data_IF_703620056633
#
_entry.id   IF_703620056633
#
_cell.length_a   1.000
_cell.length_b   1.000
_cell.length_c   1.000
_cell.angle_alpha   90.00
_cell.angle_beta   90.00
_cell.angle_gamma   90.00
#
_symmetry.space_group_name_H-M   'P 1'
#
loop_
_entity.id
_entity.type
_entity.pdbx_description
1 polymer ?
#
# COMPACT_ATOMS: atom_id res chain seq x y z
N UNK A 1 43.65 -11.67 -25.48
CA UNK A 1 45.12 -12.47 -25.86
C UNK A 1 47.12 -12.29 -24.97
N UNK A 2 46.12 -11.71 -24.01
CA UNK A 2 47.14 -11.87 -23.03
C UNK A 2 47.97 -13.52 -21.87
N UNK A 3 46.57 -14.12 -21.99
CA UNK A 3 46.46 -15.62 -21.17
C UNK A 3 47.21 -16.38 -21.79
N UNK A 4 47.47 -16.72 -22.89
CA UNK A 4 47.75 -17.52 -23.48
C UNK A 4 49.82 -17.40 -23.56
N UNK A 5 50.19 -16.51 -23.58
CA UNK A 5 51.62 -16.31 -23.38
C UNK A 5 52.32 -16.49 -22.03
N UNK A 6 51.40 -16.90 -20.87
CA UNK A 6 52.12 -17.38 -19.62
C UNK A 6 52.29 -18.53 -19.07
N UNK A 7 51.77 -19.47 -20.33
CA UNK A 7 51.70 -21.11 -20.14
C UNK A 7 53.40 -21.44 -21.07
N UNK A 8 53.98 -20.86 -21.64
CA UNK A 8 55.18 -20.96 -22.48
C UNK A 8 56.61 -20.78 -21.80
N UNK A 9 56.16 -20.11 -20.67
CA UNK A 9 57.55 -20.08 -19.60
C UNK A 9 58.27 -20.68 -18.90
N UNK A 10 57.16 -21.97 -18.40
CA UNK A 10 57.35 -23.04 -17.55
C UNK A 10 58.21 -24.11 -18.42
N UNK A 11 58.77 -24.25 -19.58
CA UNK A 11 59.47 -25.28 -20.49
C UNK A 11 60.71 -25.01 -20.40
N UNK A 12 61.50 -24.12 -20.53
CA UNK A 12 62.59 -24.23 -19.97
C UNK A 12 63.40 -24.46 -18.89
N UNK A 13 64.00 -26.15 -19.18
CA UNK A 13 64.30 -26.47 -17.84
C UNK A 13 66.00 -26.22 -17.48
N UNK A 14 66.01 -26.18 -15.64
CA UNK A 14 67.00 -25.79 -15.13
C UNK A 14 68.41 -26.42 -16.24
N UNK A 15 69.36 -25.64 -16.35
CA UNK A 15 70.55 -26.42 -17.05
C UNK A 15 70.98 -27.41 -15.44
N UNK A 16 71.30 -29.01 -15.32
CA UNK A 16 71.54 -29.94 -14.64
C UNK A 16 73.14 -29.56 -14.61
N UNK A 17 73.25 -29.27 -13.72
CA UNK A 17 75.02 -29.03 -13.33
C UNK A 17 75.74 -30.38 -13.43
N UNK A 18 75.80 -31.54 -14.58
CA UNK A 18 76.11 -32.90 -14.65
C UNK A 18 76.87 -33.36 -15.89
N UNK A 19 76.89 -32.17 -16.69
CA UNK A 19 77.41 -31.93 -18.01
C UNK A 19 78.66 -31.33 -18.39
N UNK A 20 79.63 -31.88 -18.03
CA UNK A 20 81.20 -30.84 -18.71
C UNK A 20 82.22 -31.50 -16.84
N UNK A 21 82.29 -32.51 -17.28
CA UNK A 21 83.44 -33.25 -16.56
C UNK A 21 84.14 -34.32 -17.51
N UNK A 22 84.86 -33.72 -18.30
CA UNK A 22 85.81 -34.51 -18.82
C UNK A 22 86.62 -33.55 -20.18
N UNK A 23 87.53 -32.69 -20.15
CA UNK A 23 88.79 -33.39 -20.68
C UNK A 23 89.85 -32.23 -19.90
N UNK A 24 90.74 -32.74 -19.24
CA UNK A 24 92.03 -32.01 -18.49
C UNK A 24 92.49 -30.79 -20.06
N UNK A 25 92.73 -30.10 -19.34
CA UNK A 25 93.87 -28.84 -20.18
C UNK A 25 93.35 -27.24 -19.55
N UNK A 26 94.53 -27.18 -18.79
CA UNK A 26 94.71 -25.45 -18.34
C UNK A 26 94.00 -25.31 -16.64
N UNK A 27 95.19 -25.83 -15.73
CA UNK A 27 96.05 -24.96 -14.58
C UNK A 27 95.24 -24.71 -13.35
N UNK A 28 95.36 -25.16 -12.31
CA UNK A 28 94.62 -24.64 -11.00
C UNK A 28 95.58 -23.98 -10.16
N UNK A 29 94.59 -22.26 -10.20
CA UNK A 29 95.24 -21.22 -9.95
C UNK A 29 94.05 -20.19 -10.33
N UNK A 30 92.87 -20.15 -9.53
CA UNK A 30 92.27 -18.87 -9.84
C UNK A 30 90.89 -19.07 -8.92
N UNK A 31 90.61 -19.58 -8.17
CA UNK A 31 89.09 -19.07 -7.69
C UNK A 31 88.46 -18.06 -7.65
N UNK A 32 87.72 -17.70 -9.06
CA UNK A 32 87.11 -16.37 -9.05
C UNK A 32 85.68 -16.69 -8.90
N UNK A 33 85.78 -16.22 -7.17
CA UNK A 33 84.44 -16.04 -6.91
C UNK A 33 83.71 -15.14 -7.45
N UNK A 34 82.95 -15.15 -8.41
CA UNK A 34 81.79 -14.63 -9.00
C UNK A 34 81.20 -13.97 -7.92
N UNK A 35 81.41 -13.07 -7.49
CA UNK A 35 79.91 -12.24 -6.61
C UNK A 35 79.08 -12.00 -7.98
N UNK A 36 78.01 -12.54 -8.24
CA UNK A 36 77.06 -12.63 -9.14
C UNK A 36 75.97 -11.40 -8.02
N UNK A 37 75.90 -10.49 -8.49
CA UNK A 37 74.99 -9.28 -8.42
C UNK A 37 73.97 -9.76 -8.17
N UNK A 38 73.31 -8.97 -7.03
CA UNK A 38 71.57 -9.71 -7.45
C UNK A 38 71.10 -9.01 -8.58
N UNK A 39 70.15 -9.82 -9.33
CA UNK A 39 69.40 -9.17 -10.55
C UNK A 39 68.26 -7.95 -10.21
N UNK A 40 68.56 -7.36 -10.78
CA UNK A 40 67.41 -6.08 -10.49
C UNK A 40 65.64 -6.05 -10.72
N UNK A 41 65.22 -6.35 -10.28
CA UNK A 41 63.72 -6.88 -9.66
C UNK A 41 63.07 -5.52 -10.06
N UNK A 42 62.07 -5.24 -10.52
CA UNK A 42 61.22 -3.53 -10.54
C UNK A 42 60.69 -3.15 -9.14
N UNK A 43 61.02 -2.64 -8.79
CA UNK A 43 60.58 -1.80 -7.52
C UNK A 43 58.71 -0.94 -7.86
N UNK A 44 58.09 -0.82 -6.84
CA UNK A 44 56.48 0.00 -6.66
C UNK A 44 56.20 1.19 -7.81
N UNK A 45 57.40 1.86 -7.39
CA UNK A 45 57.44 3.31 -7.93
C UNK A 45 57.12 2.62 -9.84
N UNK A 46 58.19 1.71 -10.24
CA UNK A 46 58.66 0.90 -11.68
C UNK A 46 56.97 0.53 -11.68
N UNK A 47 56.26 0.09 -11.08
CA UNK A 47 55.24 -0.71 -11.31
C UNK A 47 53.80 0.26 -11.34
N UNK A 48 54.01 1.41 -11.12
CA UNK A 48 52.87 2.31 -10.80
C UNK A 48 52.67 3.05 -11.79
N UNK A 49 53.83 3.12 -13.04
CA UNK A 49 54.17 4.33 -14.11
C UNK A 49 53.24 2.80 -15.36
N UNK A 50 53.48 1.73 -14.89
CA UNK A 50 52.53 1.64 -15.92
C UNK A 50 50.53 0.83 -15.37
N UNK A 51 50.63 1.34 -14.17
CA UNK A 51 49.35 1.36 -13.80
C UNK A 51 48.11 2.66 -13.67
N UNK A 52 48.91 3.29 -14.50
CA UNK A 52 47.63 4.55 -14.95
C UNK A 52 46.81 4.14 -16.21
N UNK A 53 45.28 5.15 -16.43
CA UNK A 53 44.39 4.60 -17.52
C UNK A 53 45.31 4.74 -18.86
N UNK A 54 46.87 5.85 -18.62
CA UNK A 54 47.50 6.57 -20.02
C UNK A 54 48.51 5.82 -19.74
N UNK A 55 49.77 6.00 -20.86
CA UNK A 55 51.22 5.54 -20.14
C UNK A 55 51.92 6.73 -20.19
N UNK A 56 51.45 7.89 -21.53
CA UNK A 56 52.04 9.25 -20.72
C UNK A 56 50.85 10.01 -20.71
N UNK A 57 51.07 10.65 -19.29
CA UNK A 57 50.12 11.78 -18.27
C UNK A 57 50.19 13.31 -19.22
N UNK A 58 49.10 13.72 -19.96
CA UNK A 58 48.99 15.45 -20.44
C UNK A 58 47.93 15.83 -20.10
N UNK A 59 48.29 17.53 -20.22
CA UNK A 59 47.28 17.92 -19.81
C UNK A 59 45.73 17.92 -19.70
N UNK A 60 45.70 17.01 -20.66
CA UNK A 60 44.01 16.47 -21.53
C UNK A 60 43.84 15.42 -20.77
N UNK A 61 44.64 14.78 -20.49
CA UNK A 61 44.19 13.29 -20.05
C UNK A 61 44.66 12.66 -18.61
N UNK A 62 44.41 13.79 -17.62
CA UNK A 62 44.86 13.91 -16.14
C UNK A 62 43.76 13.34 -15.46
N UNK A 63 42.75 13.70 -16.30
CA UNK A 63 41.45 13.38 -15.61
C UNK A 63 40.96 11.57 -15.70
N UNK A 64 41.38 11.35 -16.37
CA UNK A 64 40.94 10.01 -16.67
C UNK A 64 41.61 8.88 -15.94
N UNK A 65 40.98 8.60 -14.89
CA UNK A 65 41.15 7.37 -14.19
C UNK A 65 40.98 5.76 -14.43
N UNK A 66 41.79 4.75 -14.13
CA UNK A 66 41.66 2.84 -14.91
C UNK A 66 40.13 3.40 -14.42
N UNK A 67 40.04 2.12 -15.45
CA UNK A 67 38.53 1.85 -15.80
C UNK A 67 38.41 0.73 -13.92
N UNK A 68 37.20 0.05 -13.42
CA UNK A 68 36.90 -0.56 -12.34
C UNK A 68 37.56 -1.81 -13.03
N UNK A 69 37.89 -2.78 -12.33
CA UNK A 69 38.07 -3.95 -12.46
C UNK A 69 37.68 -5.06 -12.70
N UNK A 70 36.16 -4.68 -12.69
CA UNK A 70 34.94 -5.42 -13.32
C UNK A 70 34.51 -5.01 -14.36
N UNK A 71 34.93 -4.11 -14.88
CA UNK A 71 34.34 -3.14 -16.23
C UNK A 71 32.64 -2.41 -16.34
N UNK A 72 32.36 -2.73 -15.17
CA UNK A 72 31.33 -2.28 -14.86
C UNK A 72 31.03 -0.53 -13.75
N UNK A 73 30.57 0.32 -14.47
CA UNK A 73 30.38 1.40 -13.91
C UNK A 73 29.39 1.24 -12.41
N UNK A 74 29.76 1.85 -11.12
CA UNK A 74 28.55 1.88 -10.44
C UNK A 74 27.36 2.25 -11.22
N UNK A 75 25.83 1.41 -11.01
CA UNK A 75 24.94 1.77 -11.72
C UNK A 75 24.10 3.00 -11.38
N UNK A 76 24.43 3.92 -11.74
CA UNK A 76 23.65 5.13 -11.62
C UNK A 76 21.85 4.58 -11.52
N UNK A 77 21.86 4.94 -10.21
CA UNK A 77 20.28 4.08 -9.96
C UNK A 77 19.38 5.84 -10.68
N UNK A 78 19.07 6.05 -11.77
CA UNK A 78 18.04 6.92 -12.01
C UNK A 78 16.81 6.19 -11.28
N UNK A 79 16.41 6.73 -10.31
CA UNK A 79 15.19 7.02 -9.63
C UNK A 79 14.08 6.64 -10.71
N UNK A 80 12.82 5.56 -10.73
CA UNK A 80 12.20 5.32 -11.70
C UNK A 80 11.36 6.05 -10.82
N UNK A 81 10.90 7.29 -11.91
CA UNK A 81 9.81 8.53 -11.18
C UNK A 81 8.35 7.56 -11.17
N UNK A 82 8.49 7.81 -9.64
CA UNK A 82 6.87 7.51 -9.49
C UNK A 82 6.20 8.05 -9.71
N UNK A 83 5.18 8.05 -10.03
CA UNK A 83 4.18 9.06 -10.58
C UNK A 83 3.01 9.15 -9.95
N UNK A 84 3.05 10.72 -8.84
CA UNK A 84 1.74 10.74 -7.65
C UNK A 84 0.69 11.35 -8.82
N UNK A 85 -0.43 10.43 -8.16
CA UNK A 85 -1.78 10.50 -9.08
C UNK A 85 -2.72 11.16 -8.21
N UNK A 86 -3.06 12.22 -7.88
CA UNK A 86 -4.50 12.69 -7.30
C UNK A 86 -5.86 12.69 -7.89
N UNK A 87 -5.95 11.72 -7.04
CA UNK A 87 -7.73 11.46 -7.96
C UNK A 87 -8.65 12.07 -6.69
N UNK A 88 -8.96 13.22 -7.40
CA UNK A 88 -9.87 14.05 -7.45
C UNK A 88 -11.58 13.89 -6.28
N UNK A 89 -12.06 14.75 -5.62
CA UNK A 89 -13.61 14.14 -5.18
C UNK A 89 -14.79 14.24 -6.27
N UNK A 90 -14.44 14.97 -7.40
CA UNK A 90 -15.13 14.97 -8.46
C UNK A 90 -15.16 13.87 -9.10
N UNK A 91 -14.63 12.60 -8.93
CA UNK A 91 -14.71 12.01 -10.35
C UNK A 91 -15.72 10.41 -9.94
N UNK A 92 -16.51 10.17 -10.69
CA UNK A 92 -17.99 9.58 -10.35
C UNK A 92 -17.65 8.24 -9.57
N UNK A 93 -16.49 7.55 -10.16
CA UNK A 93 -16.26 6.36 -9.46
C UNK A 93 -15.40 6.34 -7.64
N UNK A 94 -16.06 8.20 -7.33
CA UNK A 94 -15.44 7.93 -5.88
C UNK A 94 -16.47 8.32 -5.08
N UNK A 95 -17.73 7.59 -5.83
CA UNK A 95 -19.19 7.59 -5.14
C UNK A 95 -19.28 8.64 -3.76
N UNK A 96 -19.31 9.58 -4.15
CA UNK A 96 -19.20 10.28 -3.08
C UNK A 96 -18.21 11.45 -2.85
N UNK A 97 -17.41 11.92 -1.88
CA UNK A 97 -16.93 12.79 -2.06
C UNK A 97 -15.47 12.18 -1.23
N UNK A 98 -14.56 11.24 -2.05
CA UNK A 98 -12.82 10.83 -1.63
C UNK A 98 -12.23 11.11 -2.36
N UNK A 99 -10.77 11.42 -1.78
CA UNK A 99 -9.67 11.66 -2.23
C UNK A 99 -8.90 10.98 -2.32
N UNK A 100 -8.09 10.57 -3.31
CA UNK A 100 -7.01 9.59 -3.35
C UNK A 100 -5.61 9.86 -3.88
N UNK A 101 -4.92 9.83 -2.98
CA UNK A 101 -3.61 10.33 -3.53
C UNK A 101 -2.45 8.70 -4.01
N UNK A 102 -2.49 8.63 -5.07
CA UNK A 102 -1.58 7.42 -5.43
C UNK A 102 -0.65 7.53 -6.20
N UNK A 103 0.74 6.75 -5.46
CA UNK A 103 1.84 6.48 -6.04
C UNK A 103 1.90 5.34 -7.09
N UNK A 104 2.35 5.50 -8.18
CA UNK A 104 2.05 4.87 -9.28
C UNK A 104 3.43 4.33 -10.02
N UNK A 105 3.68 3.17 -10.09
CA UNK A 105 4.94 2.47 -11.04
C UNK A 105 4.16 1.84 -12.30
N UNK A 106 4.18 2.84 -13.17
CA UNK A 106 3.39 2.67 -14.30
C UNK A 106 2.00 2.21 -14.10
N UNK A 107 0.94 0.85 -14.46
CA UNK A 107 -0.01 0.83 -14.26
C UNK A 107 -0.08 -0.09 -12.72
N UNK A 108 1.08 0.00 -11.89
CA UNK A 108 1.25 -1.10 -10.43
C UNK A 108 0.74 0.20 -9.54
N UNK A 109 -0.06 -0.19 -8.65
CA UNK A 109 -0.21 0.77 -7.69
C UNK A 109 0.98 0.27 -6.50
N UNK A 110 1.76 1.25 -6.37
CA UNK A 110 2.64 1.54 -5.21
C UNK A 110 2.37 1.66 -3.27
N UNK A 111 1.31 2.15 -3.28
CA UNK A 111 1.32 3.71 -2.33
C UNK A 111 -0.22 3.74 -2.74
N UNK A 112 -1.14 3.64 -1.88
CA UNK A 112 -2.60 4.78 -2.06
C UNK A 112 -2.93 5.27 -0.97
N UNK A 113 -2.82 6.62 -0.23
CA UNK A 113 -3.25 7.12 0.72
C UNK A 113 -4.64 8.08 0.19
N UNK A 114 -5.95 7.11 1.16
CA UNK A 114 -7.14 7.88 1.20
C UNK A 114 -7.11 9.05 2.16
N UNK A 115 -7.34 10.26 1.42
CA UNK A 115 -7.97 11.62 2.06
C UNK A 115 -9.55 10.81 2.71
N UNK A 116 -10.03 10.96 3.65
CA UNK A 116 -11.27 10.72 4.29
C UNK A 116 -11.64 12.09 4.72
N UNK A 117 -12.76 12.21 5.32
CA UNK A 117 -13.30 13.65 6.24
C UNK A 117 -13.83 14.45 5.73
N UNK A 118 -14.29 15.02 4.18
CA UNK A 118 -14.62 15.20 3.31
C UNK A 118 -15.97 15.71 3.47
N UNK A 119 -16.88 14.67 4.18
CA UNK A 119 -18.42 14.45 4.47
C UNK A 119 -18.14 14.62 6.12
N UNK A 120 -17.51 14.66 6.92
CA UNK A 120 -17.55 15.06 8.41
C UNK A 120 -18.31 16.31 8.48
N UNK A 121 -19.33 15.64 9.81
CA UNK A 121 -20.24 16.77 9.75
C UNK A 121 -20.71 16.84 11.53
N UNK A 122 -19.28 16.68 12.45
CA UNK A 122 -19.61 16.96 13.69
C UNK A 122 -20.17 15.95 14.26
N UNK A 123 -21.13 14.56 13.40
CA UNK A 123 -22.32 14.26 14.27
C UNK A 123 -22.10 13.49 15.41
N UNK A 124 -21.31 13.35 15.81
CA UNK A 124 -21.06 12.42 17.78
C UNK A 124 -21.49 14.10 18.20
N UNK A 125 -20.77 15.08 18.03
CA UNK A 125 -20.64 16.27 18.76
C UNK A 125 -22.17 16.82 19.07
N UNK A 126 -22.80 17.03 17.90
CA UNK A 126 -24.20 17.46 17.89
C UNK A 126 -25.00 16.56 18.48
N UNK A 127 -24.60 15.31 18.53
CA UNK A 127 -25.68 14.11 19.51
C UNK A 127 -25.31 14.70 20.92
N UNK A 128 -24.13 15.22 21.22
CA UNK A 128 -24.06 15.21 23.06
C UNK A 128 -24.89 16.50 23.62
N UNK A 129 -24.98 17.53 22.29
CA UNK A 129 -26.42 18.52 23.07
C UNK A 129 -27.93 18.08 22.90
N UNK A 130 -27.92 17.13 22.48
CA UNK A 130 -28.95 16.74 21.98
C UNK A 130 -29.83 15.35 22.99
N UNK A 131 -31.30 15.36 23.42
CA UNK A 131 -31.77 14.78 23.77
C UNK A 131 -31.77 13.53 23.17
N UNK A 132 -31.88 11.96 23.50
CA UNK A 132 -32.35 10.58 23.03
C UNK A 132 -32.65 10.68 22.02
N UNK A 133 -34.06 11.37 22.17
CA UNK A 133 -34.99 11.27 21.46
C UNK A 133 -34.74 12.11 20.13
N UNK A 134 -34.20 13.21 20.50
CA UNK A 134 -33.71 14.30 19.27
C UNK A 134 -32.17 13.63 18.47
N UNK A 135 -31.80 13.00 18.71
CA UNK A 135 -30.72 12.32 18.14
C UNK A 135 -31.00 11.52 17.56
N UNK A 136 -31.77 10.23 17.28
CA UNK A 136 -32.39 9.68 16.76
C UNK A 136 -32.09 9.72 14.95
N UNK A 137 -33.01 11.06 14.23
CA UNK A 137 -32.82 11.39 13.55
C UNK A 137 -31.24 11.60 12.38
N UNK A 138 -29.91 11.37 13.29
CA UNK A 138 -28.70 11.43 12.83
C UNK A 138 -28.40 9.96 12.35
N UNK A 139 -29.00 9.05 13.04
CA UNK A 139 -28.33 7.74 12.83
C UNK A 139 -28.93 7.46 11.38
N UNK A 140 -30.33 7.63 10.94
CA UNK A 140 -30.54 7.56 9.86
C UNK A 140 -29.47 8.42 8.50
N UNK A 141 -29.10 9.23 8.81
CA UNK A 141 -28.31 10.30 8.39
C UNK A 141 -27.09 9.72 8.07
N UNK A 142 -26.34 8.54 8.81
CA UNK A 142 -25.20 8.08 9.12
C UNK A 142 -24.89 7.37 7.61
N UNK A 143 -25.87 6.23 7.85
CA UNK A 143 -25.83 4.66 6.67
C UNK A 143 -26.83 5.54 5.77
N UNK A 144 -26.96 6.50 5.18
CA UNK A 144 -28.27 7.31 4.27
C UNK A 144 -29.04 5.69 2.97
N UNK A 145 -28.15 4.37 2.70
CA UNK A 145 -28.63 3.69 2.19
C UNK A 145 -29.53 2.59 3.36
N UNK A 146 -29.15 2.65 4.54
CA UNK A 146 -29.63 1.19 5.76
C UNK A 146 -29.97 2.33 6.78
N UNK A 147 -31.04 2.89 6.40
CA UNK A 147 -31.48 3.56 7.39
C UNK A 147 -32.39 3.38 8.70
N UNK A 148 -33.37 1.98 8.52
CA UNK A 148 -33.82 1.26 9.62
C UNK A 148 -32.46 0.81 10.55
N UNK A 149 -31.60 -0.45 9.88
CA UNK A 149 -30.64 -0.81 10.82
C UNK A 149 -30.15 -0.13 11.16
N UNK A 150 -29.93 1.15 11.28
CA UNK A 150 -28.78 2.28 12.30
C UNK A 150 -30.08 2.65 13.22
N UNK A 151 -31.14 3.01 12.80
CA UNK A 151 -32.18 3.25 14.15
C UNK A 151 -32.24 1.95 14.81
N UNK A 152 -32.47 1.06 14.48
CA UNK A 152 -32.95 -0.20 15.32
C UNK A 152 -31.37 -0.12 16.23
N UNK A 153 -30.54 -0.75 15.33
CA UNK A 153 -29.21 -0.33 16.63
C UNK A 153 -28.92 0.71 17.22
N UNK A 154 -29.11 2.07 17.52
CA UNK A 154 -29.48 2.64 18.43
C UNK A 154 -30.51 2.73 19.43
N UNK A 155 -31.58 2.25 18.91
CA UNK A 155 -32.89 1.97 19.79
C UNK A 155 -32.09 0.89 20.27
N UNK A 156 -31.85 -0.26 20.25
CA UNK A 156 -31.41 -1.44 21.04
C UNK A 156 -30.35 -1.19 22.04
N UNK A 157 -29.53 0.24 22.10
CA UNK A 157 -28.61 0.09 22.24
C UNK A 157 -29.38 0.82 23.99
N UNK A 158 -30.22 1.80 23.40
CA UNK A 158 -31.12 2.67 24.56
C UNK A 158 -31.32 1.51 25.64
N UNK A 159 -32.56 0.81 24.95
CA UNK A 159 -33.11 -0.23 25.45
C UNK A 159 -32.38 -1.12 26.10
N UNK A 160 -31.17 -2.00 25.98
CA UNK A 160 -30.13 -2.16 26.89
C UNK A 160 -29.94 -1.79 27.86
N UNK A 161 -29.55 -0.16 28.01
CA UNK A 161 -29.22 0.68 28.86
C UNK A 161 -30.32 1.03 29.94
N UNK A 162 -31.90 1.27 29.74
CA UNK A 162 -32.99 1.29 30.14
C UNK A 162 -33.66 0.19 30.78
N UNK A 163 -32.98 -0.94 30.28
CA UNK A 163 -33.22 -2.73 30.78
C UNK A 163 -34.62 -3.34 30.16
N UNK A 164 -35.02 -2.14 29.31
CA UNK A 164 -36.80 -2.54 28.77
C UNK A 164 -36.61 -3.38 27.43
N UNK A 165 -37.66 -4.67 27.47
CA UNK A 165 -37.96 -5.20 26.49
C UNK A 165 -39.64 -4.51 25.59
N UNK A 166 -38.70 -4.62 24.54
CA UNK A 166 -39.67 -4.41 23.09
C UNK A 166 -41.10 -5.38 23.43
N UNK A 167 -42.51 -5.14 23.23
CA UNK A 167 -43.08 -5.76 22.49
C UNK A 167 -43.28 -6.78 21.55
N UNK A 168 -43.21 -7.89 21.74
CA UNK A 168 -42.66 -9.01 20.37
C UNK A 168 -43.48 -9.06 19.20
N UNK A 169 -44.85 -8.38 18.76
CA UNK A 169 -44.91 -7.31 17.85
C UNK A 169 -44.18 -6.54 17.28
N UNK A 170 -43.51 -5.86 17.93
CA UNK A 170 -42.49 -4.31 17.60
C UNK A 170 -41.55 -5.18 17.12
N UNK A 171 -40.64 -6.44 18.18
CA UNK A 171 -39.85 -7.45 17.38
C UNK A 171 -39.90 -7.91 15.68
N UNK A 172 -41.26 -8.09 15.86
CA UNK A 172 -41.42 -9.15 14.73
C UNK A 172 -41.46 -7.86 13.33
N UNK A 173 -41.63 -6.75 13.59
CA UNK A 173 -41.99 -5.35 12.68
C UNK A 173 -40.15 -5.16 12.27
N UNK A 174 -40.08 -4.79 13.22
CA UNK A 174 -37.94 -4.42 13.54
C UNK A 174 -37.46 -5.40 12.32
N UNK A 175 -37.35 -6.78 12.59
CA UNK A 175 -36.93 -7.84 11.74
C UNK A 175 -37.22 -7.70 9.98
N UNK A 176 -38.50 -7.58 9.98
CA UNK A 176 -39.13 -7.67 9.11
C UNK A 176 -38.50 -6.53 7.97
N UNK A 177 -38.62 -5.41 8.59
CA UNK A 177 -38.06 -4.02 8.09
C UNK A 177 -36.47 -4.01 8.00
N UNK A 178 -35.89 -4.93 8.69
CA UNK A 178 -34.11 -4.95 8.94
C UNK A 178 -34.04 -5.82 7.83
N UNK A 179 -34.37 -6.53 7.27
CA UNK A 179 -34.33 -7.16 6.01
C UNK A 179 -34.58 -6.89 5.20
N UNK A 180 -35.26 -5.91 4.61
CA UNK A 180 -35.62 -5.11 3.45
C UNK A 180 -34.72 -4.24 3.52
N UNK A 181 -34.63 -3.66 4.24
CA UNK A 181 -33.45 -2.34 4.53
C UNK A 181 -32.46 -3.33 3.91
N UNK A 182 -31.97 -4.48 4.21
CA UNK A 182 -30.47 -5.22 4.09
C UNK A 182 -30.86 -5.39 2.38
N UNK A 183 -32.14 -5.59 1.86
CA UNK A 183 -32.48 -5.83 0.71
C UNK A 183 -31.82 -4.98 -0.28
N UNK A 184 -32.39 -3.94 0.18
CA UNK A 184 -32.15 -2.40 -0.74
C UNK A 184 -30.79 -2.09 -0.48
N UNK A 185 -30.20 -2.26 0.46
CA UNK A 185 -28.34 -2.11 0.73
C UNK A 185 -27.93 -3.01 -0.24
N UNK A 186 -28.01 -3.99 -0.43
CA UNK A 186 -26.83 -5.06 -1.94
C UNK A 186 -28.04 -4.86 -3.11
N UNK A 187 -28.83 -4.16 -3.06
CA UNK A 187 -29.01 -4.30 -4.30
C UNK A 187 -28.29 -2.73 -4.86
N UNK A 188 -27.54 -1.54 -3.56
CA UNK A 188 -27.70 -0.41 -4.16
C UNK A 188 -25.62 -0.92 -4.32
N UNK A 189 -25.36 -1.68 -3.26
CA UNK A 189 -24.11 -2.06 -2.83
C UNK A 189 -23.51 -2.62 -4.35
N UNK A 190 -24.46 -3.52 -4.90
CA UNK A 190 -24.01 -4.57 -6.54
C UNK A 190 -24.50 -3.72 -7.84
N UNK A 191 -25.31 -2.74 -7.86
CA UNK A 191 -25.65 -2.23 -8.91
C UNK A 191 -24.62 -0.71 -9.23
N UNK A 192 -23.88 -0.20 -7.93
CA UNK A 192 -23.34 0.31 -8.15
C UNK A 192 -21.82 0.05 -8.57
N UNK A 193 -21.60 -1.18 -7.68
CA UNK A 193 -19.82 -1.76 -8.58
C UNK A 193 -20.25 -2.08 -9.62
N UNK A 194 -20.80 -2.62 -10.10
CA UNK A 194 -21.16 -2.93 -11.74
C UNK A 194 -21.12 -1.80 -12.30
N UNK A 195 -22.07 -0.75 -12.24
CA UNK A 195 -21.74 0.05 -12.87
C UNK A 195 -20.44 0.82 -13.14
N UNK A 196 -19.86 1.22 -12.10
CA UNK A 196 -18.00 1.33 -11.71
C UNK A 196 -17.62 0.66 -12.31
N UNK A 197 -17.18 -0.98 -12.80
CA UNK A 197 -16.38 -1.51 -13.56
C UNK A 197 -17.38 -1.66 -15.31
N UNK A 198 -18.26 -0.81 -15.07
CA UNK A 198 -18.68 -0.43 -16.62
C UNK A 198 -20.46 -1.24 -17.44
N UNK A 199 -21.06 -1.95 -16.11
CA UNK A 199 -22.13 -2.28 -16.71
C UNK A 199 -23.43 -1.52 -16.35
N UNK A 200 -23.59 -0.70 -16.96
CA UNK A 200 -24.84 0.32 -16.92
C UNK A 200 -26.63 -0.37 -17.09
N UNK A 201 -26.94 -1.61 -17.42
CA UNK A 201 -27.68 -2.33 -17.74
C UNK A 201 -28.15 -2.77 -16.52
N UNK A 202 -27.67 -3.53 -15.41
CA UNK A 202 -28.54 -3.87 -14.12
C UNK A 202 -28.80 -3.10 -13.16
N UNK A 203 -27.74 -1.50 -13.19
CA UNK A 203 -28.30 -0.44 -12.29
C UNK A 203 -29.72 -0.53 -12.76
N UNK A 204 -29.90 -0.21 -13.32
CA UNK A 204 -31.52 0.54 -14.07
C UNK A 204 -32.35 -0.78 -13.64
N UNK A 205 -32.72 -1.53 -13.91
CA UNK A 205 -33.48 -2.74 -14.17
C UNK A 205 -33.51 -2.69 -11.82
N UNK A 206 -32.64 -2.75 -11.21
CA UNK A 206 -32.71 -3.06 -9.82
C UNK A 206 -33.10 -2.12 -9.11
N UNK A 207 -32.85 -0.72 -9.80
CA UNK A 207 -33.51 0.85 -8.98
C UNK A 207 -34.90 0.91 -9.57
N UNK A 208 -35.85 0.02 -10.27
CA UNK A 208 -36.68 -0.48 -10.58
C UNK A 208 -37.79 -0.77 -9.44
N UNK A 209 -36.51 -1.86 -9.06
CA UNK A 209 -37.16 -3.08 -7.64
C UNK A 209 -37.36 -1.98 -6.66
N UNK A 210 -36.23 -1.30 -6.31
CA UNK A 210 -35.69 -0.42 -4.85
C UNK A 210 -36.78 0.49 -5.18
N UNK A 211 -37.35 0.99 -6.28
CA UNK A 211 -38.48 1.98 -6.02
C UNK A 211 -39.65 1.98 -5.49
N UNK A 212 -39.89 -0.05 -6.04
CA UNK A 212 -41.49 -0.21 -5.83
C UNK A 212 -41.44 -0.45 -4.06
N UNK A 213 -40.24 -1.12 -3.39
CA UNK A 213 -40.05 -1.23 -2.06
C UNK A 213 -39.74 -0.15 -1.10
N UNK A 214 -39.22 0.84 -1.80
CA UNK A 214 -39.28 2.29 -1.02
C UNK A 214 -40.37 3.31 -1.17
N UNK A 215 -41.60 2.50 -2.33
CA UNK A 215 -43.01 3.66 -2.52
C UNK A 215 -44.02 1.64 -1.38
N UNK A 216 -43.51 0.92 -1.24
CA UNK A 216 -44.20 0.25 -0.11
C UNK A 216 -43.87 0.40 1.37
N UNK A 217 -42.15 1.22 1.31
CA UNK A 217 -42.20 1.87 2.68
C UNK A 217 -42.85 3.26 2.88
N UNK A 218 -42.91 4.25 2.18
CA UNK A 218 -43.68 5.31 1.87
C UNK A 218 -45.44 5.52 2.22
N UNK A 219 -45.66 4.07 1.61
CA UNK A 219 -47.05 4.02 2.19
C UNK A 219 -47.23 3.67 3.99
N UNK A 220 -46.82 3.13 4.37
CA UNK A 220 -46.29 2.73 5.56
C UNK A 220 -45.62 3.88 6.01
N UNK A 221 -45.44 4.65 5.75
CA UNK A 221 -45.03 6.11 6.84
C UNK A 221 -43.87 5.87 7.43
N UNK A 222 -43.20 4.97 6.60
CA UNK A 222 -42.10 4.27 7.73
C UNK A 222 -40.71 5.29 8.23
N UNK A 223 -40.46 6.44 7.72
CA UNK A 223 -39.71 7.45 9.01
C UNK A 223 -40.24 7.41 10.13
N UNK A 224 -41.93 7.89 9.98
CA UNK A 224 -42.84 8.43 11.34
C UNK A 224 -42.74 7.40 11.83
N UNK A 225 -43.15 6.17 11.39
CA UNK A 225 -43.54 4.90 12.27
C UNK A 225 -42.38 4.22 12.87
N UNK A 226 -41.03 4.61 12.65
CA UNK A 226 -40.01 4.32 13.63
C UNK A 226 -39.77 4.89 14.44
N UNK A 227 -39.66 6.48 14.24
CA UNK A 227 -39.93 7.53 15.42
C UNK A 227 -40.94 6.88 16.07
N UNK A 228 -42.39 7.05 15.59
CA UNK A 228 -43.77 6.65 16.03
C UNK A 228 -43.61 5.64 16.81
N UNK A 229 -43.32 4.67 16.65
CA UNK A 229 -43.23 3.13 17.36
C UNK A 229 -42.33 3.64 18.55
N UNK A 230 -41.32 3.77 18.15
CA UNK A 230 -40.01 4.01 19.35
C UNK A 230 -40.77 5.09 19.97
N UNK A 231 -41.33 6.16 19.50
CA UNK A 231 -41.77 7.39 20.85
C UNK A 231 -42.69 6.69 21.00
N UNK A 232 -43.95 5.80 20.80
CA UNK A 232 -44.71 4.98 21.35
C UNK A 232 -44.20 3.87 22.60
N UNK A 233 -43.34 3.35 21.96
CA UNK A 233 -42.60 2.53 23.41
C UNK A 233 -41.88 3.54 24.56
N UNK A 234 -41.48 4.51 24.03
CA UNK A 234 -40.52 5.63 25.44
C UNK A 234 -41.52 6.30 25.64
N UNK A 235 -42.91 6.97 25.01
CA UNK A 235 -43.56 7.37 25.87
C UNK A 235 -44.91 6.42 26.31
N UNK A 236 -45.05 5.52 25.79
CA UNK A 236 -45.70 4.39 27.01
C UNK A 236 -44.83 3.97 28.20
N UNK A 237 -43.91 3.54 28.21
CA UNK A 237 -43.00 3.42 29.07
C UNK A 237 -42.59 5.20 30.46
N UNK A 238 -42.89 5.99 29.89
CA UNK A 238 -43.19 7.27 30.38
C UNK A 238 -43.56 7.73 31.32
N UNK A 239 -45.05 6.96 30.69
CA UNK A 239 -46.38 7.21 31.31
C UNK A 239 -47.12 5.95 32.24
N UNK A 240 -46.42 4.55 32.17
CA UNK A 240 -46.06 3.86 33.15
C UNK A 240 -45.52 4.17 34.50
N UNK A 241 -44.14 5.02 34.15
CA UNK A 241 -42.92 5.22 35.33
C UNK A 241 -43.65 6.60 36.12
N UNK A 242 -44.29 7.87 35.50
CA UNK A 242 -45.12 8.47 36.06
C UNK A 242 -46.21 8.49 36.89
N UNK A 243 -46.91 7.39 36.22
CA UNK A 243 -48.03 6.47 37.18
C UNK A 243 -47.76 5.81 38.38
N UNK A 244 -46.75 4.93 38.12
CA UNK A 244 -46.30 4.33 39.20
C UNK A 244 -45.31 5.03 40.54
N UNK A 245 -45.30 6.43 39.94
CA UNK A 245 -44.28 7.35 40.54
C UNK A 245 -45.88 7.98 41.82
N UNK A 246 -46.96 8.19 41.02
CA UNK A 246 -47.82 9.09 41.38
C UNK A 246 -48.87 8.00 42.68
N UNK A 247 -49.00 6.58 42.91
CA UNK A 247 -49.27 5.68 43.38
C UNK A 247 -48.44 5.61 45.28
#
# INVERSE_FOLDING_TARGET
MAATMLRSLTKLGRPSTTFILNNGLLNPGGTVVQHRHKQWQPDVEWTEQFAGAVMYPTALNEKWKPPPWNDKDPLAHKGVAITTLNFGPQHPAAHGVLRLVMDLSGESVKKCDPHIGLLHRGTEKLIEYKTYLQALPYFDRLDYVSMMCNEEAYSLAVEKLLNIQAPPRAQWIRVLFGELTRILNHIMAITTHALDIGAMTPFFWMFEEREKVRVVGSYLDIHYLFTSVLMLLILRVQNEITLNLCS
#
